data_IF_560771201866
#
_entry.id   IF_560771201866
#
_cell.length_a   1.000
_cell.length_b   1.000
_cell.length_c   1.000
_cell.angle_alpha   90.00
_cell.angle_beta   90.00
_cell.angle_gamma   90.00
#
_symmetry.space_group_name_H-M   'P 1'
#
loop_
_entity.id
_entity.type
_entity.pdbx_description
1 polymer ?
#
# COMPACT_ATOMS: atom_id res chain seq x y z
N UNK A 1 -38.57 -18.20 1.89
CA UNK A 1 -37.45 -18.64 1.18
C UNK A 1 -36.73 -17.68 0.52
N UNK A 2 -36.25 -16.43 0.54
CA UNK A 2 -35.47 -15.45 -0.51
C UNK A 2 -33.92 -16.03 -0.49
N UNK A 3 -33.96 -16.53 -1.90
CA UNK A 3 -32.73 -16.39 -2.81
C UNK A 3 -32.10 -15.81 -2.98
N UNK A 4 -31.14 -14.98 -2.14
CA UNK A 4 -29.70 -14.27 -2.62
C UNK A 4 -28.93 -14.85 -3.73
N UNK A 5 -29.22 -14.91 -5.02
CA UNK A 5 -27.98 -15.18 -5.99
C UNK A 5 -26.95 -14.41 -5.87
N UNK A 6 -25.93 -14.62 -5.32
CA UNK A 6 -24.71 -14.59 -5.07
C UNK A 6 -24.19 -15.21 -6.41
N UNK A 7 -23.81 -13.98 -6.75
CA UNK A 7 -22.96 -13.93 -8.27
C UNK A 7 -21.75 -15.05 -7.84
N UNK A 8 -21.27 -15.89 -8.70
CA UNK A 8 -20.37 -16.80 -8.88
C UNK A 8 -19.24 -15.91 -9.39
N UNK A 9 -18.05 -15.31 -8.50
CA UNK A 9 -16.74 -15.02 -8.33
C UNK A 9 -16.44 -16.04 -9.07
N UNK A 10 -16.20 -16.30 -10.57
CA UNK A 10 -14.78 -17.05 -11.01
C UNK A 10 -13.74 -16.61 -10.12
N UNK A 11 -12.87 -17.80 -9.96
CA UNK A 11 -11.53 -17.28 -9.25
C UNK A 11 -10.52 -17.19 -9.94
N UNK A 12 -10.16 -15.39 -10.36
CA UNK A 12 -9.40 -15.14 -10.76
C UNK A 12 -8.25 -16.41 -10.48
N UNK A 13 -7.67 -16.52 -12.18
CA UNK A 13 -6.92 -17.00 -12.23
C UNK A 13 -5.44 -16.08 -12.83
N UNK A 14 -4.22 -16.27 -12.03
CA UNK A 14 -3.09 -15.96 -11.86
C UNK A 14 -2.25 -16.26 -13.09
N UNK A 15 -2.08 -15.81 -14.11
CA UNK A 15 -0.81 -15.58 -15.22
C UNK A 15 0.48 -15.58 -15.02
N UNK A 16 1.60 -16.70 -14.81
CA UNK A 16 2.97 -15.82 -14.41
C UNK A 16 3.81 -16.63 -15.38
N UNK A 17 4.78 -16.11 -16.31
CA UNK A 17 5.62 -16.60 -17.19
C UNK A 17 6.58 -16.50 -16.85
N UNK A 18 7.47 -17.41 -16.57
CA UNK A 18 9.24 -17.45 -15.95
C UNK A 18 10.03 -16.97 -16.75
N UNK A 19 11.06 -15.92 -16.64
CA UNK A 19 12.14 -15.64 -17.71
C UNK A 19 13.36 -16.09 -16.72
N UNK A 20 14.14 -17.30 -17.22
CA UNK A 20 15.07 -17.50 -16.27
C UNK A 20 16.68 -18.91 -16.55
N UNK A 21 16.91 -19.38 -15.89
CA UNK A 21 17.74 -20.59 -16.14
C UNK A 21 17.75 -21.62 -15.27
N UNK A 22 18.70 -22.47 -15.12
CA UNK A 22 18.56 -23.53 -14.04
C UNK A 22 18.07 -23.76 -12.67
N UNK A 23 18.19 -22.58 -12.40
CA UNK A 23 17.79 -22.31 -10.81
C UNK A 23 16.35 -22.34 -11.12
N UNK A 24 15.87 -21.80 -12.01
CA UNK A 24 14.01 -21.55 -11.98
C UNK A 24 13.53 -23.26 -12.70
N UNK A 25 14.70 -23.57 -13.40
CA UNK A 25 14.43 -25.59 -13.97
C UNK A 25 14.98 -26.25 -13.11
N UNK A 26 15.52 -26.27 -11.97
CA UNK A 26 15.33 -27.21 -11.32
C UNK A 26 14.11 -27.47 -10.23
N UNK A 27 14.02 -28.80 -10.21
CA UNK A 27 12.78 -29.37 -9.46
C UNK A 27 11.54 -29.04 -9.83
N UNK A 28 11.63 -28.34 -11.10
CA UNK A 28 10.45 -27.77 -11.71
C UNK A 28 9.69 -26.76 -11.09
N UNK A 29 10.27 -25.81 -10.39
CA UNK A 29 10.31 -24.88 -9.14
C UNK A 29 8.92 -23.92 -10.38
N UNK A 30 8.55 -23.42 -11.70
CA UNK A 30 7.25 -23.09 -11.89
C UNK A 30 5.68 -24.03 -11.73
N UNK A 31 6.41 -25.07 -11.79
CA UNK A 31 5.50 -26.39 -11.63
C UNK A 31 5.08 -26.67 -9.96
N UNK A 32 6.10 -26.37 -9.06
CA UNK A 32 5.52 -26.42 -7.74
C UNK A 32 5.53 -25.42 -7.40
N UNK A 33 5.18 -23.83 -7.50
CA UNK A 33 4.87 -22.62 -7.28
C UNK A 33 3.20 -22.63 -7.39
N UNK A 34 2.82 -23.48 -8.97
CA UNK A 34 1.30 -23.50 -9.23
C UNK A 34 1.01 -24.49 -7.98
N UNK A 35 1.49 -25.99 -7.65
CA UNK A 35 1.34 -26.70 -6.98
C UNK A 35 0.91 -26.41 -5.29
N UNK A 36 1.76 -25.01 -5.06
CA UNK A 36 1.40 -24.58 -3.71
C UNK A 36 0.43 -23.27 -3.98
N UNK A 37 0.44 -22.50 -4.82
CA UNK A 37 -0.71 -22.39 -4.65
C UNK A 37 -2.48 -22.92 -4.85
N UNK A 38 -2.59 -23.96 -5.32
CA UNK A 38 -3.39 -24.72 -5.45
C UNK A 38 -3.64 -25.38 -3.74
N UNK A 39 -2.69 -25.57 -3.34
CA UNK A 39 -2.74 -26.18 -1.90
C UNK A 39 -3.61 -25.14 -1.13
N UNK A 40 -3.18 -23.68 -1.21
CA UNK A 40 -3.89 -22.80 -0.41
C UNK A 40 -5.66 -22.19 -1.28
N UNK A 41 -5.73 -23.09 -2.47
CA UNK A 41 -6.89 -22.51 -2.65
C UNK A 41 -6.82 -21.43 -3.92
N UNK A 42 -5.60 -21.02 -4.65
CA UNK A 42 -5.76 -20.06 -5.61
C UNK A 42 -5.44 -21.21 -7.05
N UNK A 43 -5.77 -20.49 -8.16
CA UNK A 43 -5.30 -21.11 -9.15
C UNK A 43 -3.95 -20.16 -9.97
N UNK A 44 -3.02 -20.76 -10.21
CA UNK A 44 -2.29 -20.00 -10.92
C UNK A 44 -1.70 -21.06 -12.40
N UNK A 45 -1.85 -20.03 -13.60
CA UNK A 45 -0.95 -20.77 -14.60
C UNK A 45 0.46 -20.42 -14.95
N UNK A 46 1.22 -20.86 -15.25
CA UNK A 46 2.53 -20.90 -15.66
C UNK A 46 3.02 -21.57 -17.03
N UNK A 47 3.95 -20.62 -17.17
CA UNK A 47 4.92 -20.91 -18.35
C UNK A 47 6.65 -20.41 -18.33
N UNK A 48 7.16 -21.02 -18.74
CA UNK A 48 8.64 -20.75 -18.68
C UNK A 48 9.40 -21.15 -19.70
N UNK A 49 10.40 -20.45 -19.83
CA UNK A 49 12.04 -20.09 -20.88
C UNK A 49 13.30 -19.91 -19.92
N UNK A 50 13.47 -21.25 -19.55
CA UNK A 50 14.60 -21.51 -18.71
C UNK A 50 15.96 -21.91 -18.92
N UNK A 51 16.58 -21.54 -20.03
CA UNK A 51 17.79 -22.33 -20.88
C UNK A 51 19.09 -22.13 -19.80
N UNK A 52 20.05 -23.34 -19.82
CA UNK A 52 20.42 -23.09 -18.41
C UNK A 52 21.62 -22.04 -18.71
N UNK A 53 22.52 -21.63 -17.71
CA UNK A 53 23.12 -20.83 -17.63
C UNK A 53 23.13 -19.28 -17.75
N UNK A 54 22.10 -18.85 -18.22
CA UNK A 54 21.44 -17.96 -19.37
C UNK A 54 21.14 -16.88 -18.27
N UNK A 55 21.87 -15.26 -19.26
CA UNK A 55 22.04 -14.39 -18.62
C UNK A 55 20.57 -13.54 -19.23
N UNK A 56 20.86 -12.22 -17.94
CA UNK A 56 19.74 -11.05 -18.79
C UNK A 56 20.26 -10.81 -20.06
N UNK A 57 21.55 -10.51 -20.03
CA UNK A 57 21.97 -10.00 -21.53
C UNK A 57 20.96 -11.27 -22.99
N UNK A 58 21.01 -12.11 -22.06
CA UNK A 58 20.81 -13.66 -23.45
C UNK A 58 19.69 -13.29 -22.95
N UNK A 59 18.87 -13.41 -22.50
CA UNK A 59 17.44 -13.08 -22.66
C UNK A 59 17.28 -12.14 -23.14
N UNK A 60 17.51 -10.48 -22.83
CA UNK A 60 17.16 -9.55 -23.69
C UNK A 60 17.51 -9.44 -25.40
N UNK A 61 18.60 -10.33 -25.43
CA UNK A 61 18.81 -11.02 -26.69
C UNK A 61 18.04 -11.59 -27.80
N UNK A 62 16.96 -12.39 -26.75
CA UNK A 62 16.55 -13.49 -27.66
C UNK A 62 14.96 -13.87 -28.05
N UNK A 63 14.67 -13.73 -29.66
CA UNK A 63 13.37 -13.46 -29.96
C UNK A 63 12.34 -14.05 -29.45
N UNK A 64 12.34 -15.64 -28.94
CA UNK A 64 11.53 -16.71 -28.36
C UNK A 64 11.14 -15.46 -26.97
N UNK A 65 11.97 -15.29 -26.15
CA UNK A 65 11.42 -14.62 -24.88
C UNK A 65 10.26 -13.39 -25.41
N UNK A 66 10.64 -12.45 -26.22
CA UNK A 66 9.49 -11.63 -26.72
C UNK A 66 8.15 -12.11 -26.99
N UNK A 67 8.28 -13.25 -27.92
CA UNK A 67 6.97 -13.84 -28.04
C UNK A 67 6.05 -14.47 -26.86
N UNK A 68 7.13 -15.42 -25.92
CA UNK A 68 6.73 -15.97 -24.90
C UNK A 68 6.03 -14.57 -23.70
N UNK A 69 6.49 -13.97 -23.88
CA UNK A 69 5.37 -12.15 -23.19
C UNK A 69 4.91 -11.74 -24.19
N UNK A 70 4.21 -11.56 -25.53
CA UNK A 70 3.39 -11.21 -25.68
C UNK A 70 2.42 -12.34 -26.02
N UNK A 71 2.16 -13.61 -25.91
CA UNK A 71 1.39 -14.80 -25.71
C UNK A 71 0.17 -14.55 -24.77
N UNK A 72 0.39 -14.04 -23.78
CA UNK A 72 -0.71 -13.69 -22.90
C UNK A 72 -0.70 -12.51 -22.18
N UNK A 73 -1.94 -12.22 -21.83
CA UNK A 73 -1.82 -10.83 -20.71
C UNK A 73 -1.33 -11.66 -19.74
N UNK A 74 -0.01 -11.45 -19.57
CA UNK A 74 0.51 -11.92 -17.92
C UNK A 74 0.01 -11.03 -16.69
N UNK A 75 -0.11 -11.50 -15.70
CA UNK A 75 -0.14 -11.02 -14.93
C UNK A 75 1.67 -10.53 -13.92
N UNK A 76 2.04 -11.49 -13.95
CA UNK A 76 3.35 -11.41 -13.50
C UNK A 76 4.44 -12.48 -14.80
N UNK A 77 5.67 -11.63 -14.97
CA UNK A 77 6.94 -12.50 -15.79
C UNK A 77 7.78 -11.84 -14.32
N UNK A 78 8.08 -13.17 -14.18
CA UNK A 78 9.25 -13.33 -13.34
C UNK A 78 10.77 -13.45 -13.94
N UNK A 79 11.68 -12.38 -13.40
CA UNK A 79 12.78 -12.02 -14.44
C UNK A 79 13.65 -13.15 -13.50
N UNK A 80 14.78 -13.97 -13.98
CA UNK A 80 16.39 -14.27 -13.51
C UNK A 80 17.12 -14.15 -14.50
N UNK A 81 18.10 -13.33 -14.07
CA UNK A 81 19.77 -13.93 -14.94
C UNK A 81 20.52 -15.03 -13.89
N UNK A 82 21.48 -14.93 -14.87
CA UNK A 82 22.70 -15.82 -14.36
C UNK A 82 22.78 -16.29 -12.62
N UNK A 83 23.00 -16.93 -11.96
CA UNK A 83 23.23 -16.92 -10.42
C UNK A 83 23.95 -16.49 -9.87
N UNK A 84 25.00 -16.25 -10.67
CA UNK A 84 26.06 -15.13 -9.79
C UNK A 84 26.12 -13.86 -10.26
N UNK A 85 25.32 -13.40 -11.62
CA UNK A 85 25.55 -12.04 -12.57
C UNK A 85 25.11 -10.88 -11.19
N UNK A 86 24.39 -11.16 -10.54
CA UNK A 86 23.97 -9.90 -9.83
C UNK A 86 24.69 -9.74 -8.72
N UNK A 87 25.80 -10.63 -8.58
CA UNK A 87 27.36 -10.37 -7.38
C UNK A 87 28.91 -9.89 -7.99
N UNK A 88 28.32 -10.27 -9.06
CA UNK A 88 29.79 -9.58 -9.98
C UNK A 88 30.26 -8.36 -9.34
N UNK A 89 31.42 -7.75 -10.14
CA UNK A 89 31.92 -6.42 -9.68
C UNK A 89 31.28 -5.33 -9.99
N UNK A 90 30.83 -4.35 -9.03
CA UNK A 90 29.92 -3.39 -9.60
C UNK A 90 29.95 -2.44 -10.93
N UNK A 91 31.20 -2.35 -11.56
CA UNK A 91 30.97 -2.19 -13.27
C UNK A 91 30.75 -2.88 -13.78
N UNK A 92 30.70 -4.24 -13.76
CA UNK A 92 30.40 -5.41 -14.31
C UNK A 92 28.65 -5.48 -14.31
N UNK A 93 28.34 -5.42 -13.35
CA UNK A 93 26.89 -5.56 -13.20
C UNK A 93 26.33 -4.50 -14.05
N UNK A 94 26.95 -3.31 -13.48
CA UNK A 94 26.39 -1.89 -14.27
C UNK A 94 25.82 -1.91 -15.80
N UNK A 95 27.31 -2.66 -16.80
CA UNK A 95 27.47 -2.83 -17.52
C UNK A 95 26.36 -4.01 -17.90
N UNK A 96 26.81 -4.97 -17.44
CA UNK A 96 25.88 -6.56 -17.73
C UNK A 96 24.80 -7.01 -17.53
N UNK A 97 23.90 -6.49 -16.75
CA UNK A 97 22.89 -6.66 -16.06
C UNK A 97 21.73 -6.01 -15.76
N UNK A 98 22.36 -4.37 -14.80
CA UNK A 98 21.11 -3.68 -15.01
C UNK A 98 20.34 -3.08 -16.22
N UNK A 99 20.99 -2.70 -17.49
CA UNK A 99 20.49 -2.20 -18.89
C UNK A 99 19.56 -3.46 -19.11
N UNK A 100 19.77 -4.59 -19.41
CA UNK A 100 19.06 -5.78 -20.02
C UNK A 100 17.88 -6.15 -19.01
N UNK A 101 18.10 -6.08 -17.31
CA UNK A 101 17.00 -5.92 -16.62
C UNK A 101 16.39 -4.82 -17.21
N UNK A 102 16.58 -3.83 -17.59
CA UNK A 102 15.52 -2.34 -18.09
C UNK A 102 14.66 -2.89 -18.85
N UNK A 103 15.48 -3.45 -19.85
CA UNK A 103 14.95 -3.50 -21.15
C UNK A 103 13.91 -4.61 -21.61
N UNK A 104 14.38 -5.52 -20.84
CA UNK A 104 13.22 -6.39 -20.58
C UNK A 104 11.68 -5.72 -19.73
N UNK A 105 12.20 -5.30 -18.84
CA UNK A 105 10.84 -4.56 -18.15
C UNK A 105 9.69 -3.55 -18.95
N UNK A 106 10.97 -2.92 -19.62
CA UNK A 106 10.51 -2.21 -20.57
C UNK A 106 9.39 -2.75 -21.43
N UNK A 107 9.90 -3.85 -21.99
CA UNK A 107 9.35 -4.55 -23.50
C UNK A 107 8.37 -5.21 -22.31
N UNK A 108 7.93 -5.88 -21.61
CA UNK A 108 6.71 -6.56 -20.97
C UNK A 108 5.89 -5.02 -20.56
N UNK A 109 6.52 -3.85 -20.12
CA UNK A 109 5.25 -2.92 -19.81
C UNK A 109 4.16 -2.68 -21.31
N UNK A 110 5.48 -2.40 -22.15
CA UNK A 110 5.57 -2.32 -23.54
C UNK A 110 3.61 -2.57 -24.37
N UNK A 111 3.62 -4.62 -23.62
CA UNK A 111 2.45 -5.13 -24.36
C UNK A 111 1.32 -4.72 -23.53
N UNK A 112 2.06 -4.91 -21.67
CA UNK A 112 0.61 -4.28 -20.81
C UNK A 112 1.08 -3.57 -19.64
N UNK A 113 1.19 -2.56 -19.45
CA UNK A 113 1.39 -1.56 -18.23
C UNK A 113 1.32 -2.53 -16.92
N UNK A 114 0.43 -3.36 -16.82
CA UNK A 114 -0.24 -4.23 -15.70
C UNK A 114 0.56 -5.03 -15.46
N UNK A 115 1.46 -5.77 -16.40
CA UNK A 115 2.11 -6.75 -15.80
C UNK A 115 2.94 -6.37 -14.97
N UNK A 116 3.32 -6.99 -14.13
CA UNK A 116 4.44 -7.03 -13.10
C UNK A 116 5.68 -7.78 -13.39
N UNK A 117 6.61 -6.66 -13.85
CA UNK A 117 8.09 -7.46 -13.85
C UNK A 117 8.01 -7.71 -12.45
N UNK A 118 8.49 -9.07 -12.20
CA UNK A 118 8.95 -9.94 -10.73
C UNK A 118 10.39 -10.52 -10.65
N UNK A 119 11.09 -9.63 -10.05
CA UNK A 119 12.93 -10.37 -10.01
C UNK A 119 12.55 -11.34 -8.44
N UNK A 120 13.25 -12.64 -9.41
CA UNK A 120 13.47 -13.34 -8.69
C UNK A 120 14.87 -13.67 -7.64
N UNK A 121 15.07 -13.01 -7.08
CA UNK A 121 15.99 -12.82 -6.07
C UNK A 121 16.71 -14.10 -5.37
N UNK A 122 18.22 -14.20 -6.02
CA UNK A 122 18.76 -15.79 -5.93
C UNK A 122 18.94 -15.38 -4.63
N UNK A 123 20.09 -16.68 -4.02
CA UNK A 123 20.73 -16.70 -2.92
C UNK A 123 22.40 -16.52 -2.87
N UNK A 124 23.49 -16.34 -1.58
CA UNK A 124 24.60 -17.13 -2.12
C UNK A 124 24.62 -18.46 -2.03
N UNK A 125 25.53 -18.63 -2.63
CA UNK A 125 26.61 -20.30 -2.99
C UNK A 125 26.60 -20.75 -1.18
N UNK A 126 26.83 -21.83 -0.92
CA UNK A 126 26.58 -22.73 0.12
C UNK A 126 28.05 -22.34 0.96
N UNK A 127 28.85 -22.15 0.24
CA UNK A 127 30.35 -21.33 1.09
C UNK A 127 30.71 -20.54 0.66
N UNK A 128 29.71 -19.64 -0.29
CA UNK A 128 30.46 -18.61 -0.99
C UNK A 128 30.76 -18.91 -2.55
N UNK A 129 31.53 -18.24 -3.45
CA UNK A 129 31.84 -18.26 -4.33
C UNK A 129 33.03 -18.63 -4.62
N UNK A 130 33.90 -19.19 -4.78
CA UNK A 130 34.88 -20.17 -4.34
C UNK A 130 35.63 -19.63 -5.97
N UNK A 131 34.83 -19.29 -6.84
CA UNK A 131 35.43 -19.73 -8.08
C UNK A 131 35.68 -18.03 -8.81
N UNK A 132 35.10 -16.72 -7.60
CA UNK A 132 35.41 -15.57 -8.42
C UNK A 132 35.78 -15.37 -7.19
N UNK A 133 35.97 -15.17 -6.00
CA UNK A 133 37.06 -15.16 -4.71
C UNK A 133 37.74 -14.22 -4.46
N UNK A 134 38.99 -14.94 -5.37
CA UNK A 134 40.15 -14.40 -5.93
C UNK A 134 40.37 -12.83 -6.43
N UNK A 135 39.21 -12.74 -7.08
CA UNK A 135 39.44 -11.47 -7.78
C UNK A 135 37.90 -11.07 -7.85
N UNK A 136 37.61 -11.21 -6.64
CA UNK A 136 36.49 -10.28 -5.98
C UNK A 136 36.08 -11.11 -4.45
N UNK A 137 37.00 -10.46 -3.90
CA UNK A 137 36.77 -11.01 -2.27
C UNK A 137 35.48 -10.95 -1.43
N UNK A 138 34.47 -9.90 -1.94
CA UNK A 138 33.44 -10.24 -0.77
C UNK A 138 32.57 -10.96 -1.32
N UNK A 139 32.54 -12.21 -2.42
CA UNK A 139 31.74 -13.21 -2.56
C UNK A 139 32.60 -14.44 -2.06
N UNK A 140 34.17 -13.87 -1.77
CA UNK A 140 34.55 -15.35 -0.90
C UNK A 140 33.42 -16.48 0.30
N UNK A 141 32.39 -15.27 1.01
CA UNK A 141 31.52 -16.29 1.89
C UNK A 141 30.41 -16.24 1.42
N UNK A 142 29.43 -16.93 1.96
CA UNK A 142 28.10 -16.97 1.74
C UNK A 142 27.09 -15.56 2.07
N UNK A 143 27.53 -14.98 3.26
CA UNK A 143 27.07 -13.90 3.82
C UNK A 143 27.39 -12.64 2.51
N UNK A 144 28.44 -12.50 2.32
CA UNK A 144 29.11 -11.24 1.40
C UNK A 144 28.82 -11.59 -0.03
N UNK A 145 28.69 -12.67 -0.85
CA UNK A 145 27.66 -13.07 -1.99
C UNK A 145 26.09 -12.74 -1.96
N UNK A 146 25.27 -13.22 -0.67
CA UNK A 146 24.29 -12.87 -0.23
C UNK A 146 23.86 -11.52 -0.06
N UNK A 147 24.46 -10.98 0.27
CA UNK A 147 24.37 -9.39 0.60
C UNK A 147 24.55 -8.70 -0.72
N UNK A 148 25.51 -8.96 -1.56
CA UNK A 148 25.56 -8.18 -2.95
C UNK A 148 24.37 -8.76 -3.82
N UNK A 149 24.08 -10.15 -3.70
CA UNK A 149 22.87 -10.11 -4.72
C UNK A 149 21.57 -9.35 -4.19
N UNK A 150 21.29 -9.40 -2.93
CA UNK A 150 20.01 -8.87 -2.05
C UNK A 150 20.01 -7.35 -2.33
N UNK A 151 21.50 -6.81 -2.68
CA UNK A 151 21.47 -5.11 -3.07
C UNK A 151 21.20 -5.25 -3.97
N UNK A 152 21.71 -5.98 -4.86
CA UNK A 152 21.61 -5.50 -6.68
C UNK A 152 20.16 -5.85 -7.40
N UNK A 153 19.54 -6.84 -6.87
CA UNK A 153 18.16 -7.33 -6.87
C UNK A 153 16.85 -6.63 -6.31
N UNK A 154 17.01 -5.59 -5.08
CA UNK A 154 16.73 -4.48 -4.82
C UNK A 154 16.75 -3.31 -5.53
N UNK A 155 17.86 -2.67 -5.80
CA UNK A 155 18.45 -2.03 -7.32
C UNK A 155 17.26 -2.19 -8.59
N UNK A 156 17.71 -3.80 -9.18
CA UNK A 156 16.74 -3.92 -10.07
C UNK A 156 15.02 -3.78 -9.77
N UNK A 157 14.74 -3.84 -9.04
CA UNK A 157 13.43 -3.48 -8.18
C UNK A 157 12.99 -1.79 -8.56
N UNK A 158 13.89 -1.21 -7.96
CA UNK A 158 13.45 -0.05 -8.07
C UNK A 158 13.76 0.89 -8.89
N UNK A 159 14.79 0.42 -9.66
CA UNK A 159 15.12 1.76 -10.96
C UNK A 159 14.38 0.89 -12.05
N UNK A 160 13.44 -0.15 -11.97
CA UNK A 160 12.53 -0.35 -13.36
C UNK A 160 10.98 -0.90 -12.57
N UNK A 161 10.88 0.14 -11.66
CA UNK A 161 9.34 -0.43 -10.88
C UNK A 161 8.88 -1.74 -10.66
N UNK A 162 9.69 -2.71 -10.39
CA UNK A 162 9.55 -4.24 -10.77
C UNK A 162 9.58 -4.62 -9.09
N UNK A 163 8.45 -5.69 -8.57
CA UNK A 163 8.42 -6.60 -7.56
C UNK A 163 9.47 -6.87 -7.67
N UNK A 164 10.03 -7.77 -5.96
CA UNK A 164 10.71 -8.75 -6.15
C UNK A 164 10.68 -9.95 -5.25
N UNK A 165 10.48 -11.12 -5.95
CA UNK A 165 10.55 -12.30 -4.52
C UNK A 165 11.80 -12.96 -3.72
N UNK A 166 11.75 -12.28 -2.49
CA UNK A 166 12.96 -12.41 -1.97
C UNK A 166 13.19 -13.78 -1.52
N UNK A 167 13.74 -14.76 -2.19
CA UNK A 167 13.86 -15.75 -2.25
C UNK A 167 15.22 -16.34 -1.69
N UNK A 168 16.10 -15.58 -2.03
CA UNK A 168 17.79 -15.04 -0.93
C UNK A 168 17.46 -14.97 0.31
N UNK A 169 16.65 -13.96 0.84
CA UNK A 169 16.48 -13.36 2.19
C UNK A 169 15.93 -14.46 2.84
N UNK A 170 14.82 -15.02 2.61
CA UNK A 170 14.14 -16.46 2.81
C UNK A 170 15.35 -17.36 2.99
N UNK A 171 16.11 -17.94 1.93
CA UNK A 171 16.91 -18.35 2.36
C UNK A 171 18.27 -18.40 3.68
N UNK A 172 18.48 -17.17 3.54
CA UNK A 172 19.44 -16.55 4.39
C UNK A 172 18.59 -16.93 6.24
N UNK A 173 17.52 -16.63 5.85
CA UNK A 173 16.74 -16.57 7.17
C UNK A 173 16.44 -17.91 7.86
N UNK A 174 16.49 -19.00 6.77
CA UNK A 174 16.41 -20.32 7.24
C UNK A 174 17.77 -21.07 7.54
N UNK A 175 18.81 -20.88 6.92
CA UNK A 175 19.64 -20.93 7.10
C UNK A 175 20.26 -20.51 8.82
N UNK A 176 20.15 -19.21 8.99
CA UNK A 176 20.16 -19.36 10.37
C UNK A 176 19.43 -19.55 11.36
N UNK A 177 18.42 -19.80 11.28
CA UNK A 177 17.19 -20.54 12.17
C UNK A 177 16.35 -21.90 12.40
N UNK A 178 16.69 -22.15 10.92
CA UNK A 178 16.75 -23.59 10.45
C UNK A 178 17.72 -24.58 9.76
N UNK A 179 18.49 -24.64 10.46
CA UNK A 179 19.96 -24.94 9.85
C UNK A 179 19.93 -26.35 9.69
N UNK A 180 19.39 -27.52 10.33
CA UNK A 180 19.34 -28.93 9.59
C UNK A 180 18.05 -28.57 8.10
N UNK A 181 17.69 -27.90 7.73
CA UNK A 181 16.78 -28.00 6.59
C UNK A 181 18.05 -27.43 5.36
N UNK A 182 18.40 -28.86 4.98
CA UNK A 182 19.18 -28.22 3.61
C UNK A 182 18.50 -27.72 2.32
N UNK A 183 19.32 -26.87 2.12
CA UNK A 183 18.71 -25.96 0.95
C UNK A 183 19.48 -26.03 -0.50
N UNK A 184 20.63 -26.58 -0.10
CA UNK A 184 21.64 -26.90 -1.48
C UNK A 184 21.57 -28.57 -1.60
N UNK A 185 21.30 -28.63 -3.03
CA UNK A 185 21.87 -29.77 -3.85
C UNK A 185 23.89 -29.83 -3.56
N UNK A 186 23.80 -31.29 -4.00
CA UNK A 186 25.62 -31.46 -2.99
C UNK A 186 26.61 -30.92 -4.11
N UNK A 187 25.80 -29.96 -5.16
CA UNK A 187 26.83 -29.03 -6.13
C UNK A 187 27.08 -27.68 -5.12
N UNK A 188 26.45 -27.61 -3.60
CA UNK A 188 26.39 -26.50 -3.23
C UNK A 188 26.10 -24.59 -3.68
N UNK A 189 25.43 -24.64 -5.02
CA UNK A 189 24.57 -24.05 -5.67
C UNK A 189 23.14 -23.88 -5.99
N UNK A 190 22.93 -25.29 -6.57
CA UNK A 190 21.69 -25.07 -6.74
C UNK A 190 20.52 -25.71 -5.79
N UNK A 191 19.46 -25.31 -5.77
CA UNK A 191 18.68 -26.10 -5.10
C UNK A 191 18.18 -27.36 -4.78
N UNK A 192 18.03 -27.87 -3.36
CA UNK A 192 17.68 -29.16 -3.05
C UNK A 192 16.17 -28.77 -3.09
N UNK A 193 15.10 -30.01 -2.88
CA UNK A 193 13.97 -30.13 -3.51
C UNK A 193 13.35 -28.86 -2.36
N UNK A 194 13.76 -28.97 -1.02
CA UNK A 194 13.36 -28.44 0.20
C UNK A 194 13.85 -26.80 0.05
N UNK A 195 15.12 -26.61 -0.94
CA UNK A 195 15.65 -25.09 -1.45
C UNK A 195 14.74 -24.83 -2.41
N UNK A 196 13.61 -24.92 -3.27
CA UNK A 196 12.97 -25.01 -4.25
C UNK A 196 11.43 -24.95 -3.59
N UNK A 197 11.29 -25.78 -2.89
CA UNK A 197 9.63 -25.27 -2.14
C UNK A 197 9.93 -24.26 -1.13
N UNK A 198 11.06 -24.09 -0.48
CA UNK A 198 11.09 -22.42 0.45
C UNK A 198 11.14 -21.41 -0.99
N UNK A 199 11.43 -21.53 -2.08
CA UNK A 199 11.66 -20.56 -3.30
C UNK A 199 9.63 -20.31 -3.73
N UNK A 200 9.43 -21.69 -3.47
CA UNK A 200 8.02 -21.63 -4.26
C UNK A 200 6.69 -20.85 -3.27
N UNK A 201 7.30 -21.65 -1.96
CA UNK A 201 6.34 -20.59 -0.68
C UNK A 201 6.87 -19.21 -0.87
N UNK A 202 7.63 -18.62 -0.87
CA UNK A 202 8.32 -17.45 -1.04
C UNK A 202 7.64 -16.60 -2.18
N UNK A 203 7.30 -17.31 -3.35
CA UNK A 203 6.67 -16.75 -4.95
C UNK A 203 5.32 -17.11 -4.19
N UNK A 204 4.52 -17.96 -4.22
CA UNK A 204 3.26 -17.89 -3.92
C UNK A 204 2.67 -16.39 -2.53
N UNK A 205 3.47 -16.60 -1.61
CA UNK A 205 3.13 -15.08 -1.30
C UNK A 205 3.60 -14.13 -2.05
N UNK A 206 4.67 -13.80 -2.27
CA UNK A 206 4.91 -12.43 -3.57
C UNK A 206 4.11 -12.33 -4.46
N UNK A 207 3.10 -13.58 -4.93
CA UNK A 207 2.16 -13.25 -5.95
C UNK A 207 0.79 -12.95 -5.60
N UNK A 208 0.44 -13.79 -4.46
CA UNK A 208 -0.87 -13.80 -4.04
C UNK A 208 -0.99 -12.73 -2.98
N UNK A 209 0.01 -12.30 -2.02
CA UNK A 209 0.05 -11.46 -1.08
C UNK A 209 -0.98 -11.95 0.02
N UNK A 210 -1.25 -12.81 -0.16
CA UNK A 210 -1.76 -13.73 1.13
C UNK A 210 -0.90 -14.29 2.31
N UNK A 211 -1.50 -14.63 2.92
CA UNK A 211 -0.74 -15.25 4.29
C UNK A 211 -0.53 -16.60 4.12
N UNK A 212 0.86 -17.13 4.55
CA UNK A 212 1.21 -17.75 3.98
C UNK A 212 1.17 -19.24 4.90
N UNK A 213 0.32 -19.09 5.67
CA UNK A 213 -0.21 -20.27 6.71
C UNK A 213 -1.36 -20.56 6.02
N UNK A 214 -1.77 -20.48 4.80
CA UNK A 214 -2.57 -20.68 4.15
C UNK A 214 -2.13 -22.17 3.34
N UNK A 215 -0.94 -22.03 3.09
CA UNK A 215 0.01 -23.32 1.94
C UNK A 215 -0.28 -24.39 2.93
N UNK A 216 -1.12 -25.61 2.20
CA UNK A 216 -0.99 -26.55 3.10
C UNK A 216 -0.12 -27.42 2.31
N UNK A 217 0.37 -27.60 1.41
CA UNK A 217 1.70 -28.04 0.84
C UNK A 217 2.22 -28.58 1.58
N UNK A 218 2.64 -30.33 1.55
CA UNK A 218 3.31 -31.00 2.38
C UNK A 218 4.25 -32.36 1.38
N UNK A 219 3.51 -32.22 0.27
CA UNK A 219 4.74 -33.68 -0.40
C UNK A 219 5.92 -33.08 -0.22
N UNK A 220 6.50 -34.45 -0.01
CA UNK A 220 8.45 -34.23 -0.14
C UNK A 220 8.94 -33.42 1.12
N UNK A 221 8.36 -33.16 2.27
CA UNK A 221 8.56 -32.39 3.43
C UNK A 221 7.66 -32.49 4.51
N UNK A 222 8.29 -32.44 5.62
CA UNK A 222 7.44 -32.54 6.93
C UNK A 222 7.03 -31.50 7.50
N UNK A 223 5.88 -31.61 8.02
CA UNK A 223 5.03 -30.37 8.70
C UNK A 223 6.36 -29.68 9.62
N UNK A 224 6.93 -30.02 9.79
CA UNK A 224 8.52 -28.92 11.23
C UNK A 224 8.46 -28.57 9.89
N UNK A 225 9.31 -28.91 8.66
CA UNK A 225 9.94 -28.29 7.87
C UNK A 225 9.09 -27.31 7.29
N UNK A 226 8.27 -27.74 6.68
CA UNK A 226 6.76 -26.86 5.98
C UNK A 226 6.48 -25.61 7.51
N UNK A 227 6.64 -25.27 8.41
CA UNK A 227 6.62 -24.60 9.13
C UNK A 227 7.03 -23.63 9.67
N UNK A 228 8.76 -23.84 9.78
CA UNK A 228 9.88 -23.27 9.27
C UNK A 228 9.79 -22.67 7.55
N UNK A 229 9.68 -22.88 6.64
CA UNK A 229 9.32 -22.27 5.33
C UNK A 229 8.39 -20.77 5.63
N UNK A 230 6.95 -21.61 6.22
CA UNK A 230 5.78 -20.63 6.35
C UNK A 230 6.38 -19.38 7.58
N UNK A 231 7.15 -20.22 8.17
CA UNK A 231 7.70 -18.72 9.73
C UNK A 231 8.43 -17.62 8.99
N UNK A 232 9.47 -18.58 7.81
CA UNK A 232 10.46 -17.59 7.55
C UNK A 232 10.08 -16.61 6.26
N UNK A 233 8.77 -17.08 5.42
CA UNK A 233 8.34 -16.14 4.44
C UNK A 233 7.68 -15.65 4.93
N UNK A 234 6.76 -15.60 6.17
CA UNK A 234 5.99 -14.39 6.99
C UNK A 234 6.78 -13.91 7.52
N UNK A 235 7.95 -13.88 8.29
CA UNK A 235 9.01 -13.09 9.14
C UNK A 235 9.62 -12.04 7.63
N UNK A 236 10.37 -12.87 6.62
CA UNK A 236 11.05 -11.95 5.76
C UNK A 236 9.96 -10.87 4.27
N UNK A 237 8.96 -11.97 4.32
CA UNK A 237 8.44 -10.96 2.98
C UNK A 237 6.65 -10.88 3.88
N UNK A 238 6.00 -11.53 4.21
CA UNK A 238 4.79 -11.15 4.23
C UNK A 238 4.02 -9.97 5.20
N UNK A 239 5.15 -9.52 6.87
CA UNK A 239 5.07 -8.82 7.10
C UNK A 239 5.82 -7.33 6.85
N UNK A 240 6.75 -7.28 5.72
CA UNK A 240 7.58 -6.25 5.32
C UNK A 240 7.39 -6.52 3.74
N UNK A 241 6.14 -6.25 3.01
CA UNK A 241 5.95 -6.47 1.64
C UNK A 241 6.47 -5.46 0.69
N UNK A 242 6.45 -3.91 1.88
CA UNK A 242 7.10 -2.94 1.06
C UNK A 242 8.44 -2.57 0.72
N UNK A 243 9.17 -3.28 1.80
CA UNK A 243 10.91 -3.93 1.60
C UNK A 243 11.01 -4.51 0.06
N UNK A 244 9.72 -5.13 -0.28
CA UNK A 244 10.43 -5.76 -1.87
C UNK A 244 9.54 -4.76 -3.06
N UNK A 245 8.90 -4.03 -2.81
CA UNK A 245 8.14 -3.43 -3.73
C UNK A 245 6.78 -4.32 -4.16
N UNK A 246 6.24 -5.10 -3.65
CA UNK A 246 5.19 -5.28 -3.57
C UNK A 246 3.72 -4.70 -3.62
N UNK A 247 3.03 -4.32 -4.23
CA UNK A 247 1.74 -3.39 -4.44
C UNK A 247 2.10 -2.29 -5.67
N UNK A 248 2.73 -2.61 -6.20
CA UNK A 248 3.65 -1.42 -7.29
C UNK A 248 2.55 -0.79 -8.01
N UNK A 249 1.58 -2.28 -8.58
CA UNK A 249 0.26 -1.72 -9.57
C UNK A 249 -0.90 -1.58 -9.03
N UNK A 250 -1.31 -1.59 -7.79
CA UNK A 250 -2.05 -1.37 -6.73
C UNK A 250 -3.19 -0.15 -7.02
N UNK A 251 -4.06 -0.22 -6.96
CA UNK A 251 -4.78 1.07 -7.08
C UNK A 251 -4.77 1.39 -5.49
N UNK A 252 -4.79 2.76 -5.46
CA UNK A 252 -4.48 3.44 -3.94
C UNK A 252 -5.14 4.88 -3.75
N UNK A 253 -6.53 4.55 -3.06
CA UNK A 253 -7.80 5.43 -3.19
C UNK A 253 -7.31 6.25 -2.12
N UNK A 254 -6.21 6.05 -1.68
CA UNK A 254 -6.24 7.31 -0.47
C UNK A 254 -6.08 8.78 -0.68
N UNK A 255 -7.08 9.58 0.32
CA UNK A 255 -6.62 10.71 -0.44
C UNK A 255 -7.00 11.76 1.39
N UNK A 256 -6.21 12.73 0.95
CA UNK A 256 -6.74 13.98 2.52
C UNK A 256 -7.72 15.18 1.75
N UNK A 257 -8.14 15.83 2.13
CA UNK A 257 -9.53 16.39 2.25
C UNK A 257 -8.74 17.83 2.57
N UNK A 258 -8.86 18.82 1.69
CA UNK A 258 -8.49 20.51 2.11
C UNK A 258 -9.83 20.57 2.02
N UNK A 259 -10.51 21.83 3.16
CA UNK A 259 -11.51 22.21 3.51
C UNK A 259 -11.58 23.60 3.49
N UNK A 260 -12.45 24.19 2.95
CA UNK A 260 -12.87 25.78 3.45
C UNK A 260 -14.25 26.05 3.17
N UNK A 261 -14.75 26.21 4.37
CA UNK A 261 -16.24 26.89 4.71
C UNK A 261 -17.34 24.98 3.94
N UNK A 262 -17.77 25.68 3.00
CA UNK A 262 -18.70 24.05 2.20
C UNK A 262 -17.98 23.93 0.87
N UNK A 263 -16.79 24.21 0.76
CA UNK A 263 -16.20 23.88 -0.26
C UNK A 263 -15.04 22.81 -0.54
N UNK A 264 -13.99 21.74 -0.83
CA UNK A 264 -13.07 21.02 -0.82
C UNK A 264 -13.10 20.89 -2.10
N UNK A 265 -11.45 20.19 -1.67
CA UNK A 265 -10.78 19.85 -2.89
C UNK A 265 -9.75 18.79 -2.42
N UNK A 266 -9.55 18.25 -3.03
CA UNK A 266 -8.33 17.07 -3.43
C UNK A 266 -7.26 17.19 -4.71
N UNK A 267 -6.32 16.98 -4.22
CA UNK A 267 -4.20 17.38 -4.92
C UNK A 267 -4.09 16.06 -4.96
N UNK A 268 -2.95 16.09 -5.53
CA UNK A 268 -1.99 15.26 -5.53
C UNK A 268 -1.93 13.69 -5.64
N UNK A 269 -3.21 13.40 -6.13
CA UNK A 269 -3.74 11.72 -6.76
C UNK A 269 -2.51 11.37 -7.85
N UNK A 270 -2.53 10.13 -7.99
CA UNK A 270 -1.43 9.46 -9.57
C UNK A 270 -1.98 10.04 -10.53
N UNK A 271 -0.99 9.90 -11.30
CA UNK A 271 -1.17 9.94 -13.05
C UNK A 271 -2.08 8.34 -13.06
N UNK A 272 -2.62 8.26 -14.58
CA UNK A 272 -3.04 6.93 -15.20
C UNK A 272 -3.34 5.63 -14.38
N UNK A 273 -4.61 6.72 -13.32
CA UNK A 273 -5.43 5.31 -13.14
C UNK A 273 -7.10 5.93 -13.72
N UNK A 274 -8.56 5.33 -13.03
CA UNK A 274 -9.42 5.87 -13.12
C UNK A 274 -10.21 6.37 -11.76
N UNK A 275 -10.97 7.25 -11.66
CA UNK A 275 -11.37 7.94 -10.57
C UNK A 275 -12.51 7.82 -10.46
N UNK A 276 -13.44 7.56 -9.54
CA UNK A 276 -15.15 7.78 -9.43
C UNK A 276 -15.27 8.26 -8.16
N UNK A 277 -15.56 9.73 -8.08
CA UNK A 277 -16.19 10.27 -6.69
C UNK A 277 -17.59 10.46 -6.76
N UNK A 278 -17.84 9.96 -5.21
CA UNK A 278 -19.23 10.31 -5.18
C UNK A 278 -19.24 11.23 -3.47
N UNK A 279 -19.56 12.23 -3.78
CA UNK A 279 -19.82 13.68 -2.75
C UNK A 279 -20.54 13.36 -1.41
N UNK A 280 -21.60 12.53 -1.74
CA UNK A 280 -23.02 12.46 -0.48
C UNK A 280 -23.71 13.02 -0.67
N UNK A 281 -23.97 13.76 -1.31
CA UNK A 281 -25.02 14.61 -1.65
C UNK A 281 -25.88 14.27 -3.42
N UNK A 282 -25.53 13.11 -3.55
CA UNK A 282 -25.70 13.22 -5.10
C UNK A 282 -24.62 13.50 -6.41
N UNK A 283 -23.97 14.31 -6.10
CA UNK A 283 -23.19 14.59 -6.95
C UNK A 283 -21.79 13.76 -7.49
N UNK A 284 -21.56 13.08 -8.66
CA UNK A 284 -20.17 12.86 -8.66
C UNK A 284 -19.07 13.41 -9.54
N UNK A 285 -18.04 12.79 -9.73
CA UNK A 285 -17.35 13.57 -10.98
C UNK A 285 -16.15 11.92 -11.17
N UNK A 286 -15.58 12.20 -12.48
CA UNK A 286 -14.61 11.35 -12.44
C UNK A 286 -13.04 11.74 -12.73
N UNK A 287 -12.63 13.37 -12.65
CA UNK A 287 -11.68 14.08 -12.45
C UNK A 287 -10.52 13.37 -11.53
N UNK A 288 -9.26 13.31 -11.89
CA UNK A 288 -8.42 12.83 -11.11
C UNK A 288 -8.35 13.54 -10.12
N UNK A 289 -8.14 14.77 -10.14
CA UNK A 289 -8.12 16.24 -8.49
C UNK A 289 -9.41 16.70 -8.75
N UNK A 290 -10.56 16.33 -7.80
CA UNK A 290 -11.61 16.65 -8.00
C UNK A 290 -11.95 17.83 -6.58
N UNK A 291 -12.94 18.88 -6.98
CA UNK A 291 -13.72 19.71 -6.15
C UNK A 291 -14.68 19.98 -6.28
N UNK A 292 -15.61 19.96 -4.67
CA UNK A 292 -16.81 20.04 -4.62
C UNK A 292 -17.45 20.86 -4.11
N UNK A 293 -18.44 22.15 -4.03
CA UNK A 293 -19.12 22.73 -3.15
C UNK A 293 -20.82 22.14 -2.80
N UNK A 294 -21.03 22.20 -1.44
CA UNK A 294 -22.06 21.95 -0.67
C UNK A 294 -22.94 22.84 -0.49
N UNK A 295 -24.30 22.79 -1.36
CA UNK A 295 -25.31 24.06 -0.91
C UNK A 295 -26.19 24.04 0.02
N UNK A 296 -26.17 22.76 0.77
CA UNK A 296 -26.47 22.90 2.10
C UNK A 296 -25.71 22.52 3.16
N UNK A 297 -25.79 22.74 4.18
CA UNK A 297 -25.55 22.45 5.66
C UNK A 297 -26.00 21.11 5.68
N UNK A 298 -24.87 20.37 6.12
CA UNK A 298 -24.87 18.56 6.46
C UNK A 298 -23.69 17.95 6.70
N UNK A 299 -24.07 16.51 7.02
CA UNK A 299 -22.39 15.91 6.89
C UNK A 299 -22.45 14.91 5.89
N UNK A 300 -21.37 15.10 5.01
CA UNK A 300 -21.33 14.20 3.86
C UNK A 300 -20.36 13.22 3.80
N UNK A 301 -20.36 12.39 3.67
CA UNK A 301 -19.65 10.90 3.12
C UNK A 301 -19.12 11.32 1.45
N UNK A 302 -17.31 11.66 1.43
CA UNK A 302 -17.07 11.61 0.19
C UNK A 302 -16.44 9.69 -0.17
N UNK A 303 -16.89 9.11 -1.06
CA UNK A 303 -16.23 8.27 -1.53
C UNK A 303 -15.39 8.35 -2.85
N UNK A 304 -14.05 8.09 -2.84
CA UNK A 304 -13.55 7.48 -4.21
C UNK A 304 -13.43 5.89 -4.19
N UNK A 305 -13.40 5.89 -5.37
CA UNK A 305 -12.82 4.51 -6.08
C UNK A 305 -12.06 4.71 -7.04
N UNK A 306 -10.83 4.25 -6.87
CA UNK A 306 -9.63 4.15 -8.09
C UNK A 306 -9.55 3.28 -8.50
N UNK A 307 -9.77 2.50 -9.52
CA UNK A 307 -9.27 1.26 -10.52
C UNK A 307 -7.62 1.76 -10.94
N UNK A 308 -7.24 0.75 -11.28
CA UNK A 308 -5.80 0.76 -11.87
C UNK A 308 -5.82 -1.15 -11.99
N UNK A 309 -5.13 -1.24 -13.48
CA UNK A 309 -4.95 -2.44 -13.64
C UNK A 309 -6.17 -3.74 -12.95
N UNK A 310 -7.21 -3.31 -13.56
CA UNK A 310 -8.31 -4.19 -12.90
C UNK A 310 -8.64 -4.20 -11.35
N UNK A 311 -7.82 -3.82 -10.77
CA UNK A 311 -7.72 -4.03 -9.10
C UNK A 311 -8.48 -2.15 -8.59
N UNK A 312 -9.54 -2.49 -7.63
CA UNK A 312 -9.96 -1.20 -7.22
C UNK A 312 -9.85 -1.18 -5.87
N UNK A 313 -9.86 -0.01 -5.45
CA UNK A 313 -9.55 0.57 -3.72
C UNK A 313 -10.46 1.59 -3.36
N UNK A 314 -11.50 1.58 -2.66
CA UNK A 314 -12.42 2.49 -2.05
C UNK A 314 -11.73 3.18 -0.72
N UNK A 315 -11.94 4.80 -0.81
CA UNK A 315 -11.70 5.40 0.27
C UNK A 315 -13.08 6.17 0.51
N UNK A 316 -13.33 6.24 2.08
CA UNK A 316 -14.17 7.34 2.46
C UNK A 316 -13.79 8.27 3.52
N UNK A 317 -14.19 9.41 3.49
CA UNK A 317 -14.29 10.47 4.27
C UNK A 317 -15.12 11.20 4.72
N UNK A 318 -15.22 11.58 6.12
CA UNK A 318 -16.67 12.37 6.56
C UNK A 318 -16.30 13.68 6.80
N UNK A 319 -16.82 14.27 6.00
CA UNK A 319 -16.80 15.96 6.51
C UNK A 319 -17.95 16.62 6.20
N UNK A 320 -18.02 17.90 7.53
CA UNK A 320 -19.17 18.71 8.03
C UNK A 320 -19.60 19.96 7.23
N UNK A 321 -20.54 20.29 6.28
CA UNK A 321 -20.56 21.88 5.67
C UNK A 321 -21.86 22.11 6.77
N UNK A 322 -21.08 23.35 7.14
CA UNK A 322 -22.03 23.87 7.82
C UNK A 322 -21.47 25.17 8.10
N UNK A 323 -22.35 26.13 9.28
CA UNK A 323 -21.94 27.03 9.64
C UNK A 323 -20.85 26.75 11.03
N UNK A 324 -19.91 26.02 10.24
CA UNK A 324 -19.18 25.37 11.54
C UNK A 324 -17.96 26.76 12.28
N UNK A 325 -18.59 27.24 13.29
CA UNK A 325 -17.54 28.46 14.27
C UNK A 325 -17.37 29.23 13.29
N UNK A 326 -17.97 30.28 13.75
CA UNK A 326 -17.26 31.63 13.03
C UNK A 326 -16.33 31.87 14.01
N UNK A 327 -15.07 31.19 13.50
CA UNK A 327 -13.90 31.67 14.29
C UNK A 327 -13.29 33.39 14.30
N UNK A 328 -14.18 34.09 15.04
CA UNK A 328 -13.51 35.59 15.06
C UNK A 328 -12.36 35.28 15.65
N UNK A 329 -11.52 36.07 14.70
CA UNK A 329 -9.70 36.12 15.42
C UNK A 329 -10.16 36.41 16.66
N UNK A 330 -9.51 35.93 17.85
CA UNK A 330 -9.36 36.21 19.39
C UNK A 330 -9.89 35.67 20.55
N UNK A 331 -10.65 34.42 20.14
CA UNK A 331 -12.06 33.71 21.09
C UNK A 331 -10.77 33.01 22.20
N UNK A 332 -9.60 33.60 23.08
CA UNK A 332 -9.81 33.01 23.64
C UNK A 332 -9.53 33.78 25.16
N UNK A 333 -10.33 34.96 25.18
CA UNK A 333 -10.32 35.85 26.48
C UNK A 333 -11.80 36.25 26.71
N UNK A 334 -12.56 35.52 26.18
CA UNK A 334 -13.79 35.53 26.32
C UNK A 334 -14.96 34.77 27.23
N UNK A 335 -14.86 34.95 28.09
CA UNK A 335 -15.77 33.80 29.31
C UNK A 335 -17.45 33.92 29.61
N UNK A 336 -18.26 33.10 29.35
CA UNK A 336 -19.83 33.16 29.75
C UNK A 336 -20.15 32.20 31.15
N UNK A 337 -20.19 32.81 31.71
CA UNK A 337 -20.69 32.18 33.22
C UNK A 337 -21.34 32.58 34.16
N UNK A 338 -21.88 31.52 34.92
CA UNK A 338 -22.24 29.99 34.90
C UNK A 338 -23.13 29.53 33.41
N UNK A 339 -22.50 28.64 32.98
CA UNK A 339 -23.00 27.90 31.57
C UNK A 339 -23.35 26.92 31.60
N UNK A 340 -24.82 26.05 32.36
CA UNK A 340 -25.58 26.53 32.14
C UNK A 340 -25.69 27.33 33.52
N UNK A 341 -26.82 28.67 33.15
CA UNK A 341 -27.64 29.48 34.21
C UNK A 341 -29.28 29.32 34.32
N UNK A 342 -29.35 30.25 35.25
CA UNK A 342 -31.01 30.70 35.44
C UNK A 342 -31.63 31.95 35.03
N UNK A 343 -31.04 32.54 33.50
CA UNK A 343 -31.30 33.74 32.66
C UNK A 343 -30.30 34.89 33.85
N UNK A 344 -29.65 34.29 34.79
CA UNK A 344 -28.18 35.20 34.77
C UNK A 344 -27.25 35.01 35.23
N UNK A 345 -25.96 35.50 34.16
CA UNK A 345 -24.31 35.17 34.10
C UNK A 345 -23.92 36.50 34.01
N UNK A 346 -22.59 36.14 33.83
CA UNK A 346 -21.48 37.38 33.91
C UNK A 346 -20.11 37.07 32.97
N UNK A 347 -20.24 37.91 32.06
CA UNK A 347 -18.68 38.10 31.05
C UNK A 347 -17.28 38.41 31.99
N UNK A 348 -16.82 37.56 31.59
CA UNK A 348 -15.55 38.28 31.95
C UNK A 348 -14.85 38.13 30.60
N UNK A 349 -14.32 39.58 30.18
CA UNK A 349 -13.84 39.69 28.85
C UNK A 349 -13.38 41.47 28.71
N UNK A 350 -12.67 41.82 27.93
CA UNK A 350 -12.71 43.60 27.13
C UNK A 350 -13.83 43.89 26.76
N UNK A 351 -14.65 42.95 26.06
CA UNK A 351 -15.83 42.77 25.06
C UNK A 351 -16.86 43.33 25.97
N UNK A 352 -17.92 44.17 25.40
CA UNK A 352 -19.64 44.80 25.93
C UNK A 352 -20.40 44.05 25.12
N UNK A 353 -21.31 43.56 26.11
CA UNK A 353 -22.53 43.07 25.22
C UNK A 353 -23.29 43.97 24.41
N UNK A 354 -23.75 43.37 23.20
CA UNK A 354 -24.43 44.05 22.27
C UNK A 354 -25.16 43.67 21.77
N UNK A 355 -26.24 42.13 22.61
CA UNK A 355 -27.27 41.61 21.95
C UNK A 355 -27.26 40.03 22.47
N UNK A 356 -28.30 39.74 23.38
CA UNK A 356 -28.68 38.54 23.82
C UNK A 356 -30.18 38.01 22.64
N UNK A 357 -29.74 36.89 22.25
CA UNK A 357 -30.57 36.52 21.07
C UNK A 357 -31.16 35.22 21.23
N UNK A 358 -32.62 34.61 21.19
CA UNK A 358 -33.11 33.08 21.08
C UNK A 358 -32.49 32.70 19.67
N UNK A 359 -32.89 30.97 19.72
CA UNK A 359 -32.85 30.55 18.51
C UNK A 359 -33.71 31.05 17.63
N UNK A 360 -34.48 31.57 17.38
CA UNK A 360 -35.10 32.23 16.27
C UNK A 360 -34.92 33.63 15.88
N UNK A 361 -33.53 34.30 16.24
CA UNK A 361 -32.87 35.23 16.18
C UNK A 361 -33.89 36.70 17.08
N UNK A 362 -34.70 35.85 17.90
CA UNK A 362 -35.19 37.14 18.61
C UNK A 362 -34.42 38.02 19.50
N UNK A 363 -34.28 39.05 19.22
CA UNK A 363 -33.59 39.96 20.47
C UNK A 363 -34.34 39.80 21.74
N UNK A 364 -33.48 39.25 22.83
CA UNK A 364 -34.24 39.06 24.17
C UNK A 364 -34.02 41.04 25.16
N UNK A 365 -34.50 40.86 26.04
CA UNK A 365 -34.93 42.08 26.46
C UNK A 365 -33.31 41.64 28.00
N UNK A 366 -32.21 42.63 28.14
CA UNK A 366 -31.59 42.42 28.76
C UNK A 366 -31.28 43.94 30.15
N UNK A 367 -31.16 43.38 30.90
CA UNK A 367 -30.88 44.05 32.12
C UNK A 367 -29.35 43.92 33.08
N UNK A 368 -28.53 44.99 32.99
CA UNK A 368 -27.07 45.20 33.52
C UNK A 368 -27.31 45.46 34.73
N UNK A 369 -27.03 44.09 35.57
CA UNK A 369 -27.25 44.37 36.85
C UNK A 369 -26.06 44.82 38.00
N UNK A 370 -24.62 44.99 37.00
CA UNK A 370 -23.08 45.31 37.60
C UNK A 370 -22.47 45.42 36.36
N UNK A 371 -21.15 45.65 36.59
CA UNK A 371 -20.46 46.52 35.61
C UNK A 371 -20.09 44.80 34.00
N UNK A 372 -20.45 43.78 34.76
CA UNK A 372 -19.85 42.45 34.23
C UNK A 372 -21.34 41.29 33.95
N UNK A 373 -22.27 41.64 34.79
CA UNK A 373 -23.44 40.93 35.14
C UNK A 373 -24.57 40.97 34.78
N UNK A 374 -25.21 40.21 34.03
CA UNK A 374 -27.05 40.46 33.11
C UNK A 374 -27.74 39.49 33.33
N UNK A 375 -29.13 39.61 33.83
CA UNK A 375 -30.42 38.94 33.71
C UNK A 375 -31.06 39.11 32.23
N UNK A 376 -31.58 38.28 31.70
CA UNK A 376 -32.68 37.98 30.96
C UNK A 376 -34.63 37.91 31.64
N UNK A 377 -34.54 39.16 31.28
CA UNK A 377 -36.41 39.18 31.78
C UNK A 377 -36.94 38.52 31.36
N UNK A 378 -37.35 37.66 30.53
CA UNK A 378 -38.33 37.44 29.45
C UNK A 378 -38.26 35.69 30.05
N UNK A 379 -38.22 35.16 30.93
CA UNK A 379 -38.49 33.96 31.10
C UNK A 379 -37.68 32.71 30.19
N UNK A 380 -36.71 32.97 29.46
CA UNK A 380 -36.42 32.15 28.09
C UNK A 380 -35.69 31.00 28.92
N UNK A 381 -35.99 29.68 28.08
CA UNK A 381 -35.32 28.60 28.33
C UNK A 381 -35.14 27.66 27.35
N UNK A 382 -33.41 27.24 27.66
CA UNK A 382 -33.04 26.23 26.15
C UNK A 382 -32.12 27.91 25.90
N UNK A 383 -31.35 27.33 24.27
CA UNK A 383 -30.19 27.95 23.97
C UNK A 383 -30.54 29.50 23.77
N UNK A 384 -29.50 30.70 24.20
CA UNK A 384 -29.36 31.53 23.44
C UNK A 384 -28.05 32.10 22.82
N UNK A 385 -28.08 33.20 22.31
CA UNK A 385 -26.69 33.49 22.15
C UNK A 385 -25.97 34.91 22.23
N UNK A 386 -25.03 35.07 22.58
CA UNK A 386 -24.77 36.38 23.28
C UNK A 386 -23.79 36.99 22.70
N UNK A 387 -24.47 38.16 21.72
CA UNK A 387 -23.46 39.20 21.16
C UNK A 387 -22.29 40.04 21.74
N UNK A 388 -20.81 39.90 21.73
CA UNK A 388 -19.99 41.38 21.89
C UNK A 388 -19.15 41.59 21.08
N UNK A 389 -18.92 43.09 21.34
CA UNK A 389 -18.38 43.77 20.22
C UNK A 389 -17.32 44.40 21.54
N UNK A 390 -15.87 44.77 21.06
CA UNK A 390 -15.21 45.29 21.44
C UNK A 390 -14.95 46.89 20.83
N UNK A 391 -13.91 47.71 21.60
CA UNK A 391 -14.08 49.30 21.15
C UNK A 391 -13.69 49.37 19.71
N UNK A 392 -12.91 48.03 18.83
CA UNK A 392 -12.29 48.25 17.27
C UNK A 392 -13.47 47.92 16.74
N UNK A 393 -14.85 47.34 17.32
CA UNK A 393 -15.65 46.48 16.10
C UNK A 393 -15.77 45.35 15.60
N UNK A 394 -14.76 44.62 16.65
CA UNK A 394 -14.65 42.92 16.83
C UNK A 394 -15.98 42.51 17.07
N UNK A 395 -16.49 41.52 16.71
CA UNK A 395 -17.41 41.01 17.30
C UNK A 395 -17.67 39.50 17.69
N UNK A 396 -17.86 39.13 18.89
CA UNK A 396 -17.25 37.48 19.14
C UNK A 396 -19.50 37.10 19.64
N UNK A 397 -19.60 36.05 19.03
CA UNK A 397 -21.10 35.63 19.70
C UNK A 397 -20.44 34.00 20.12
N UNK A 398 -20.98 34.34 21.76
CA UNK A 398 -21.15 32.73 23.06
C UNK A 398 -22.17 32.09 23.26
N UNK A 399 -22.32 31.03 22.89
CA UNK A 399 -23.39 30.14 23.00
C UNK A 399 -23.66 29.97 24.86
N UNK A 400 -24.46 30.29 25.43
CA UNK A 400 -25.41 30.22 26.59
C UNK A 400 -26.45 29.12 26.77
N UNK A 401 -26.76 28.48 27.70
CA UNK A 401 -27.77 27.47 27.94
C UNK A 401 -28.51 27.83 29.45
N UNK A 402 -29.97 28.69 29.05
CA UNK A 402 -30.77 28.43 29.98
C UNK A 402 -31.72 27.65 30.55
N UNK A 403 -31.74 27.22 32.14
CA UNK A 403 -32.57 26.15 32.91
C UNK A 403 -32.94 26.38 33.39
#
# INVERSE_FOLDING_TARGET
ILLCGGALAHAQTTKILFIGNSYTAYNNLPSLVKNVAWSAGDTFLVQSHTPGGSRFLSHAGNPQVYDLIRSENWDYVVLQGQSQEPSWPDGQVASDVFPYAKQLCDSIRSINSCTVPLFYMTWGRKNGDAQNCANWPPVCTYKGMDSILYSNYQKMGDNNGGEVSPVGAVWNYLRLNSPALELYSADQSHPSLKGSIAAAFTFYSAISRKDPSLITYSTSISAVERDSIISAVNAVFYRNQSTYNSGINDANSAFSVEKEGCEFSVEGLPSNETYRWNFGDGATSTTQNASHSYSQSGNYTIRLIVTKCSLSDTTEVKVSCGLGRIKAQGEDDVLVYPNPNRGVFYISSEYTLVSVTNLSGQKLKTLQLGNSSFQVEDNADGIVFVELENNLGLRVVQKITLE
#
